data_IF_404861717736
#
_entry.id   IF_404861717736
#
_cell.length_a   1.000
_cell.length_b   1.000
_cell.length_c   1.000
_cell.angle_alpha   90.00
_cell.angle_beta   90.00
_cell.angle_gamma   90.00
#
_symmetry.space_group_name_H-M   'P 1'
#
loop_
_entity.id
_entity.type
_entity.pdbx_description
1 polymer ?
#
# COMPACT_ATOMS: atom_id res chain seq x y z
N UNK A 1 19.43 -12.92 -1.32
CA UNK A 1 18.33 -12.27 -1.46
C UNK A 1 16.60 -13.37 -1.17
N UNK A 2 15.89 -13.47 -0.39
CA UNK A 2 14.78 -13.82 0.34
C UNK A 2 14.01 -14.79 -0.58
N UNK A 3 14.08 -16.02 -1.14
CA UNK A 3 13.45 -16.91 -2.06
C UNK A 3 11.56 -16.90 -1.63
N UNK A 4 11.39 -16.09 -0.43
CA UNK A 4 10.02 -15.73 0.18
C UNK A 4 9.25 -14.67 -0.65
N UNK A 5 9.94 -13.42 -1.20
CA UNK A 5 9.80 -12.53 -1.80
C UNK A 5 9.60 -12.74 -3.14
N UNK A 6 10.11 -14.36 -3.69
CA UNK A 6 9.54 -14.65 -5.01
C UNK A 6 8.43 -15.79 -4.85
N UNK A 7 8.00 -16.52 -3.52
CA UNK A 7 6.84 -17.06 -3.45
C UNK A 7 5.67 -15.97 -3.08
N UNK A 8 5.90 -15.21 -1.98
CA UNK A 8 4.65 -14.28 -2.29
C UNK A 8 4.98 -13.33 -3.39
N UNK A 9 5.22 -13.06 -3.96
CA UNK A 9 5.36 -12.60 -5.36
C UNK A 9 4.43 -13.21 -6.49
N UNK A 10 4.98 -14.36 -6.20
CA UNK A 10 4.01 -15.65 -7.09
C UNK A 10 2.99 -15.58 -7.13
N UNK A 11 2.27 -15.27 -6.23
CA UNK A 11 1.04 -14.67 -5.61
C UNK A 11 -0.01 -13.60 -6.08
N UNK A 12 1.45 -12.81 -6.13
CA UNK A 12 1.12 -11.17 -7.01
C UNK A 12 0.81 -11.35 -8.47
N UNK A 13 1.07 -12.44 -9.40
CA UNK A 13 1.26 -12.67 -10.58
C UNK A 13 -0.31 -12.01 -11.23
N UNK A 14 -0.35 -10.86 -11.95
CA UNK A 14 -1.04 -10.39 -12.72
C UNK A 14 -2.81 -9.33 -12.28
N UNK A 15 -2.03 -8.42 -12.14
CA UNK A 15 -3.98 -7.56 -11.83
C UNK A 15 -3.22 -6.28 -11.13
N UNK A 16 -3.09 -5.30 -11.54
CA UNK A 16 -3.78 -4.19 -10.45
C UNK A 16 -4.29 -3.99 -9.05
N UNK A 17 -4.84 -5.28 -8.69
CA UNK A 17 -5.48 -5.38 -7.90
C UNK A 17 -5.24 -6.44 -6.99
N UNK A 18 -5.33 -5.70 -5.66
CA UNK A 18 -4.41 -6.47 -4.09
C UNK A 18 -5.36 -7.97 -4.19
N UNK A 19 -4.88 -9.04 -3.98
CA UNK A 19 -5.27 -10.01 -3.77
C UNK A 19 -6.30 -10.30 -2.35
N UNK A 20 -7.00 -11.69 -2.49
CA UNK A 20 -8.26 -11.52 -1.60
C UNK A 20 -7.39 -12.89 -0.69
N UNK A 21 -7.55 -13.29 0.50
CA UNK A 21 -7.05 -14.65 0.99
C UNK A 21 -8.62 -15.12 1.56
N UNK A 22 -8.94 -16.52 1.42
CA UNK A 22 -9.99 -17.44 2.25
C UNK A 22 -9.38 -17.35 3.49
N UNK A 23 -10.81 -17.78 4.77
CA UNK A 23 -10.47 -18.22 5.61
C UNK A 23 -9.58 -19.54 5.65
N UNK A 24 -9.90 -20.55 5.21
CA UNK A 24 -8.81 -21.70 4.80
C UNK A 24 -7.27 -21.25 4.78
N UNK A 25 -6.70 -20.28 4.28
CA UNK A 25 -5.08 -19.50 4.18
C UNK A 25 -4.94 -18.85 5.33
N UNK A 26 -5.97 -18.49 5.92
CA UNK A 26 -5.80 -17.53 7.40
C UNK A 26 -5.30 -18.63 8.14
N UNK A 27 -6.23 -19.74 8.33
CA UNK A 27 -6.15 -21.47 9.01
C UNK A 27 -4.80 -21.76 9.34
N UNK A 28 -4.51 -22.34 8.31
CA UNK A 28 -3.53 -22.97 7.86
C UNK A 28 -2.21 -21.89 8.52
N UNK A 29 -1.68 -20.36 8.16
CA UNK A 29 -1.03 -19.61 9.01
C UNK A 29 -1.03 -20.15 10.29
N UNK A 30 -2.22 -19.80 10.95
CA UNK A 30 -2.52 -19.86 12.21
C UNK A 30 -1.67 -21.42 12.87
N UNK A 31 -1.99 -22.34 12.50
CA UNK A 31 -1.42 -23.87 12.62
C UNK A 31 0.22 -23.47 12.34
N UNK A 32 0.53 -22.68 11.46
CA UNK A 32 2.44 -22.86 11.18
C UNK A 32 2.66 -21.97 12.40
N UNK A 33 2.31 -20.71 12.60
CA UNK A 33 2.45 -20.01 13.87
C UNK A 33 2.70 -20.42 15.11
N UNK A 34 1.54 -21.26 15.51
CA UNK A 34 1.27 -22.39 16.75
C UNK A 34 2.35 -23.43 16.83
N UNK A 35 2.51 -24.07 15.53
CA UNK A 35 3.82 -24.88 15.73
C UNK A 35 5.36 -24.76 15.57
N UNK A 36 5.52 -23.15 14.66
CA UNK A 36 6.88 -22.51 15.17
C UNK A 36 6.90 -21.85 16.30
N UNK A 37 5.73 -21.55 17.89
CA UNK A 37 6.29 -21.36 18.93
C UNK A 37 6.53 -22.01 19.73
N UNK A 38 6.42 -23.63 19.64
CA UNK A 38 6.85 -24.76 20.56
C UNK A 38 7.78 -25.30 19.97
N UNK A 39 8.77 -25.46 19.03
CA UNK A 39 9.38 -25.95 18.55
C UNK A 39 10.82 -25.43 17.55
N UNK A 40 10.57 -23.97 16.91
CA UNK A 40 11.31 -23.63 15.85
C UNK A 40 12.39 -22.14 16.35
N UNK A 41 13.16 -21.99 15.45
CA UNK A 41 14.26 -20.70 15.54
C UNK A 41 13.39 -19.32 15.95
N UNK A 42 13.80 -18.41 16.03
CA UNK A 42 13.36 -17.09 16.49
C UNK A 42 13.24 -16.52 14.63
N UNK A 43 13.55 -17.45 13.39
CA UNK A 43 13.90 -16.88 12.36
C UNK A 43 12.59 -17.72 11.81
N UNK A 44 12.31 -19.00 12.18
CA UNK A 44 10.86 -19.46 11.83
C UNK A 44 10.06 -18.65 12.29
N UNK A 45 9.46 -18.64 13.46
CA UNK A 45 8.47 -17.73 14.07
C UNK A 45 8.30 -16.43 13.33
N UNK A 46 9.28 -15.68 13.27
CA UNK A 46 9.25 -14.50 12.56
C UNK A 46 8.73 -14.43 10.81
N UNK A 47 8.87 -15.60 10.40
CA UNK A 47 8.56 -15.87 9.22
C UNK A 47 7.32 -16.13 9.31
N UNK A 48 6.66 -17.28 9.96
CA UNK A 48 5.14 -17.52 10.12
C UNK A 48 4.23 -16.61 10.35
N UNK A 49 5.10 -15.47 11.42
CA UNK A 49 4.19 -14.18 11.89
C UNK A 49 3.85 -13.47 10.68
N UNK A 50 5.23 -13.28 9.65
CA UNK A 50 5.02 -12.38 8.52
C UNK A 50 4.12 -13.01 7.30
N UNK A 51 3.59 -14.40 7.31
CA UNK A 51 2.79 -14.73 6.70
C UNK A 51 1.62 -14.64 6.95
N UNK A 52 1.41 -15.36 8.10
CA UNK A 52 -0.30 -14.70 8.71
C UNK A 52 -0.49 -13.22 8.57
N UNK A 53 0.33 -12.39 9.21
CA UNK A 53 0.39 -10.93 8.82
C UNK A 53 -0.13 -10.85 7.50
N UNK A 54 0.62 -11.24 6.19
CA UNK A 54 0.03 -10.82 4.98
C UNK A 54 -1.22 -11.59 4.57
N UNK A 55 -1.52 -12.78 5.42
CA UNK A 55 -3.15 -13.27 5.07
C UNK A 55 -3.97 -12.71 5.66
N UNK A 56 -3.65 -12.01 6.89
CA UNK A 56 -4.64 -11.30 7.80
C UNK A 56 -4.95 -10.20 7.21
N UNK A 57 -4.21 -9.15 6.70
CA UNK A 57 -4.19 -7.86 5.63
C UNK A 57 -5.13 -7.86 4.75
N UNK A 58 -5.06 -9.45 4.01
CA UNK A 58 -5.82 -9.78 2.66
C UNK A 58 -6.86 -10.46 2.87
N UNK A 59 -7.44 -10.74 4.21
CA UNK A 59 -8.81 -11.13 4.57
C UNK A 59 -9.78 -10.06 3.62
N UNK A 60 -11.19 -10.35 3.17
CA UNK A 60 -12.44 -9.66 3.53
C UNK A 60 -13.00 -9.05 4.88
N UNK A 61 -12.75 -9.62 6.35
CA UNK A 61 -13.47 -9.61 7.35
C UNK A 61 -12.33 -8.20 8.26
N UNK A 62 -13.20 -6.92 8.40
CA UNK A 62 -12.42 -6.01 9.07
C UNK A 62 -11.27 -6.49 10.02
N UNK A 63 -11.93 -7.90 10.73
CA UNK A 63 -11.47 -8.09 12.51
C UNK A 63 -10.12 -8.75 12.03
N UNK A 64 -9.91 -9.29 11.18
CA UNK A 64 -8.70 -9.78 10.26
C UNK A 64 -7.66 -8.81 10.16
N UNK A 65 -8.19 -8.03 9.21
CA UNK A 65 -7.51 -6.93 8.50
C UNK A 65 -7.02 -5.97 9.92
N UNK A 66 -7.74 -5.57 11.17
CA UNK A 66 -7.30 -4.80 12.27
C UNK A 66 -6.13 -5.51 12.83
N UNK A 67 -6.52 -7.09 12.97
CA UNK A 67 -5.18 -8.43 13.77
C UNK A 67 -4.08 -8.48 13.08
N UNK A 68 -4.21 -8.12 11.22
CA UNK A 68 -2.94 -8.23 10.95
C UNK A 68 -2.16 -6.92 10.94
N UNK A 69 -3.09 -5.95 11.08
CA UNK A 69 -2.12 -4.24 11.22
C UNK A 69 -1.39 -4.43 12.27
N UNK A 70 -1.96 -4.82 14.06
CA UNK A 70 -1.76 -5.13 15.01
C UNK A 70 -0.40 -6.05 15.04
N UNK A 71 -0.66 -7.11 14.40
CA UNK A 71 0.88 -7.93 14.31
C UNK A 71 1.92 -7.59 13.54
N UNK A 72 1.59 -6.53 12.79
CA UNK A 72 2.88 -5.70 11.71
C UNK A 72 3.43 -5.06 12.60
N UNK A 73 2.54 -3.86 13.54
CA UNK A 73 3.19 -2.98 14.24
C UNK A 73 3.95 -3.68 15.78
N UNK A 74 3.69 -4.94 15.88
CA UNK A 74 4.34 -5.06 17.00
C UNK A 74 5.64 -5.77 16.66
N UNK A 75 5.56 -6.23 15.46
CA UNK A 75 7.06 -6.63 14.89
C UNK A 75 7.53 -6.09 14.40
N UNK A 76 7.60 -5.61 13.96
CA UNK A 76 8.20 -3.91 13.47
C UNK A 76 9.06 -3.30 14.79
N UNK A 77 9.07 -3.14 15.92
CA UNK A 77 9.93 -2.58 16.69
C UNK A 77 11.10 -3.60 17.03
N UNK A 78 11.08 -5.15 16.48
CA UNK A 78 12.32 -6.31 16.63
C UNK A 78 12.64 -6.22 15.65
N UNK A 79 12.22 -5.50 14.71
CA UNK A 79 13.25 -5.63 13.11
C UNK A 79 14.50 -4.82 13.09
N UNK A 80 15.21 -5.41 12.91
CA UNK A 80 16.93 -4.64 12.78
C UNK A 80 16.98 -4.18 11.29
N UNK A 81 16.58 -5.05 10.31
CA UNK A 81 16.95 -4.83 8.94
C UNK A 81 15.85 -3.73 8.37
N UNK A 82 16.57 -2.61 7.48
CA UNK A 82 15.61 -1.83 6.73
C UNK A 82 14.77 -2.29 5.74
N UNK A 83 15.52 -3.56 4.62
CA UNK A 83 14.86 -3.76 3.75
C UNK A 83 13.21 -4.68 4.78
N UNK A 84 13.81 -5.60 5.70
CA UNK A 84 12.60 -6.02 6.51
C UNK A 84 11.14 -5.33 6.90
N UNK A 85 12.22 -4.00 7.29
CA UNK A 85 11.23 -2.78 8.22
C UNK A 85 10.41 -2.31 6.66
N UNK A 86 10.84 -1.74 5.87
CA UNK A 86 10.02 -1.69 4.59
C UNK A 86 9.08 -2.47 4.17
N UNK A 87 9.15 -3.65 4.22
CA UNK A 87 8.38 -4.80 3.40
C UNK A 87 7.38 -4.69 4.67
N UNK A 88 7.26 -4.75 5.95
CA UNK A 88 6.30 -4.54 7.10
C UNK A 88 5.59 -3.07 6.62
N UNK A 89 6.26 -2.59 6.79
CA UNK A 89 5.38 -0.98 6.22
C UNK A 89 4.38 -1.12 5.12
N UNK A 90 5.01 -1.75 3.91
CA UNK A 90 4.27 -2.56 3.07
C UNK A 90 2.32 -2.65 3.09
N UNK A 91 2.94 -3.71 4.15
CA UNK A 91 1.79 -4.70 4.33
C UNK A 91 0.54 -4.22 5.42
N UNK A 92 1.37 -3.07 6.03
CA UNK A 92 0.26 -2.32 7.28
C UNK A 92 -0.49 -1.23 6.55
N UNK A 93 0.31 -0.81 5.49
CA UNK A 93 -0.31 0.22 4.20
C UNK A 93 -1.80 -0.15 3.50
N UNK A 94 -1.30 -1.77 2.88
CA UNK A 94 -2.41 -2.45 2.50
C UNK A 94 -3.68 -2.58 3.53
N UNK A 95 -3.47 -2.92 4.79
CA UNK A 95 -3.71 -2.87 5.70
C UNK A 95 -5.02 -1.90 6.06
N UNK A 96 -4.19 -0.73 6.39
CA UNK A 96 -4.82 0.78 6.60
C UNK A 96 -5.74 0.89 5.24
N UNK A 97 -5.16 1.01 3.71
CA UNK A 97 -6.25 0.70 2.53
C UNK A 97 -7.37 -0.17 2.59
N UNK A 98 -7.34 -1.20 2.87
CA UNK A 98 -8.63 -2.10 3.40
C UNK A 98 -9.73 -1.65 4.65
N UNK A 99 -9.20 -1.00 5.25
CA UNK A 99 -9.72 -0.65 6.43
C UNK A 99 -10.44 0.75 6.05
N UNK A 100 -9.97 1.47 5.11
CA UNK A 100 -10.85 2.94 4.87
C UNK A 100 -9.99 3.93 4.84
N UNK A 101 -8.59 3.90 5.63
CA UNK A 101 -7.84 4.96 6.22
C UNK A 101 -7.10 5.53 5.15
N UNK A 102 -7.65 6.03 4.12
CA UNK A 102 -6.07 6.27 3.01
C UNK A 102 -5.42 7.34 3.62
N UNK A 103 -4.88 8.02 4.59
CA UNK A 103 -4.04 8.65 4.84
C UNK A 103 -3.52 8.36 5.41
N UNK A 104 -3.78 7.53 6.16
CA UNK A 104 -2.50 6.85 7.04
C UNK A 104 -1.88 5.83 6.40
N UNK A 105 -2.53 4.71 5.15
CA UNK A 105 -1.82 3.81 3.86
C UNK A 105 -1.02 4.71 3.13
N UNK A 106 -1.47 6.14 2.48
CA UNK A 106 -0.45 6.67 1.93
C UNK A 106 0.87 7.37 2.55
N UNK A 107 0.58 8.07 3.80
CA UNK A 107 1.27 8.24 4.72
C UNK A 107 2.37 7.34 4.86
N UNK A 108 2.14 6.04 4.63
CA UNK A 108 3.01 4.40 4.85
C UNK A 108 4.00 4.39 3.89
N UNK A 109 3.12 4.59 2.56
CA UNK A 109 3.32 4.38 0.85
C UNK A 109 4.65 5.16 0.73
N UNK A 110 4.39 6.50 1.19
CA UNK A 110 5.24 7.45 1.16
C UNK A 110 6.97 7.09 1.62
N UNK A 111 6.88 6.82 3.06
CA UNK A 111 8.07 6.61 3.89
C UNK A 111 8.64 5.19 2.82
N UNK A 112 7.53 4.12 2.25
CA UNK A 112 8.30 3.12 1.39
C UNK A 112 9.06 3.60 0.38
N UNK A 113 8.78 4.25 0.25
CA UNK A 113 9.06 5.09 -1.22
C UNK A 113 10.36 6.14 -1.41
N UNK A 114 10.43 7.27 -0.37
CA UNK A 114 11.61 7.61 -0.02
C UNK A 114 13.14 6.44 0.37
N UNK A 115 12.60 5.16 -0.03
CA UNK A 115 13.56 3.80 0.72
C UNK A 115 14.21 2.92 -0.70
N UNK A 116 12.95 3.10 -1.43
CA UNK A 116 12.65 2.77 -2.89
C UNK A 116 11.83 2.82 -3.64
N UNK A 117 11.96 4.22 -4.21
CA UNK A 117 11.59 5.14 -5.44
C UNK A 117 10.68 4.65 -6.56
N UNK A 118 11.83 3.51 -6.81
CA UNK A 118 11.26 2.71 -7.91
C UNK A 118 10.31 1.11 -7.62
N UNK A 119 9.85 1.17 -6.44
CA UNK A 119 8.76 0.20 -6.38
C UNK A 119 7.60 0.10 -6.71
N UNK A 120 7.14 -0.78 -8.37
CA UNK A 120 6.05 -0.31 -8.68
C UNK A 120 4.86 -0.64 -7.83
N UNK A 121 4.95 -1.95 -6.93
CA UNK A 121 3.87 -2.09 -5.81
C UNK A 121 3.44 -0.99 -5.49
N UNK A 122 4.49 -0.06 -4.12
CA UNK A 122 3.85 0.60 -3.62
C UNK A 122 3.53 1.94 -4.96
N UNK A 123 3.91 1.96 -5.98
CA UNK A 123 3.21 3.64 -6.66
C UNK A 123 1.88 2.89 -7.07
N UNK A 124 1.99 1.74 -7.33
CA UNK A 124 0.23 1.34 -7.45
C UNK A 124 -0.66 1.88 -7.02
N UNK A 125 -0.47 1.06 -5.61
CA UNK A 125 -1.01 1.22 -4.77
C UNK A 125 -1.16 2.90 -3.92
N UNK A 126 -0.16 3.83 -3.95
CA UNK A 126 0.01 5.21 -3.88
C UNK A 126 -1.26 5.62 -5.11
N UNK A 127 -1.18 5.25 -6.14
CA UNK A 127 -1.96 5.86 -6.86
C UNK A 127 -3.41 5.72 -7.03
N UNK A 128 -3.43 4.14 -6.91
CA UNK A 128 -4.95 3.49 -6.48
C UNK A 128 -5.64 3.96 -5.16
N UNK A 129 -4.71 4.78 -4.74
CA UNK A 129 -5.51 5.67 -3.08
C UNK A 129 -5.53 7.34 -3.83
N UNK A 130 -4.89 7.54 -4.27
CA UNK A 130 -5.11 9.33 -4.79
C UNK A 130 -6.09 9.02 -5.46
N UNK A 131 -6.32 8.08 -6.52
CA UNK A 131 -7.63 7.78 -7.38
C UNK A 131 -9.06 7.79 -6.89
N UNK A 132 -9.04 6.81 -5.19
CA UNK A 132 -10.09 6.78 -4.23
C UNK A 132 -10.21 8.34 -3.34
N UNK A 133 -9.14 9.09 -2.96
CA UNK A 133 -9.06 10.25 -2.43
C UNK A 133 -9.58 11.01 -3.43
N UNK A 134 -9.41 11.11 -4.13
CA UNK A 134 -9.88 12.38 -5.56
C UNK A 134 -11.66 12.03 -5.94
N UNK A 135 -11.82 10.36 -6.23
CA UNK A 135 -13.02 10.58 -6.04
C UNK A 135 -14.24 10.40 -4.86
N UNK A 136 -14.01 10.11 -3.68
CA UNK A 136 -14.63 10.76 -2.39
C UNK A 136 -14.44 11.99 -2.17
N UNK A 137 -13.56 12.61 -2.72
CA UNK A 137 -13.20 14.22 -2.50
C UNK A 137 -14.05 14.95 -3.79
N UNK A 138 -14.26 14.56 -4.74
CA UNK A 138 -15.01 14.80 -5.81
C UNK A 138 -16.57 15.56 -5.21
N UNK A 139 -17.24 15.40 -4.54
CA UNK A 139 -18.02 16.08 -3.53
C UNK A 139 -17.33 16.90 -2.58
N UNK A 140 -16.83 18.26 -3.13
CA UNK A 140 -16.30 19.23 -2.65
C UNK A 140 -15.15 20.02 -2.77
N UNK A 141 -14.50 19.87 -3.21
CA UNK A 141 -13.32 21.09 -4.62
C UNK A 141 -14.12 21.39 -5.97
N UNK A 142 -14.57 22.14 -6.35
CA UNK A 142 -14.98 22.23 -7.52
C UNK A 142 -13.44 22.60 -8.11
N UNK A 143 -13.25 21.90 -9.56
CA UNK A 143 -12.05 21.95 -9.83
C UNK A 143 -12.04 23.82 -10.52
N UNK A 144 -10.77 24.26 -9.95
CA UNK A 144 -10.19 25.28 -10.53
C UNK A 144 -9.77 24.81 -11.38
N UNK A 145 -10.07 25.05 -12.62
CA UNK A 145 -9.53 24.90 -14.48
C UNK A 145 -8.48 26.88 -14.51
N UNK A 146 -7.48 26.11 -14.02
CA UNK A 146 -6.63 27.33 -14.46
C UNK A 146 -6.64 27.28 -15.37
N UNK A 147 -7.07 28.56 -16.45
CA UNK A 147 -6.53 28.97 -17.61
C UNK A 147 -5.80 29.23 -17.84
N UNK A 148 -4.45 28.00 -18.10
CA UNK A 148 -3.17 29.05 -18.92
C UNK A 148 -3.29 29.28 -20.58
N UNK A 149 -4.45 30.68 -20.20
CA UNK A 149 -3.65 31.51 -21.70
C UNK A 149 -2.15 32.14 -21.50
N UNK A 150 -1.52 31.47 -22.68
CA UNK A 150 -0.54 32.12 -22.82
C UNK A 150 0.57 31.27 -23.59
N UNK A 151 0.31 30.89 -25.55
CA UNK A 151 1.06 30.75 -25.72
C UNK A 151 1.40 31.88 -26.76
N UNK A 152 1.99 32.82 -26.29
CA UNK A 152 2.57 34.23 -27.38
C UNK A 152 2.87 33.72 -29.31
N UNK A 153 2.30 34.56 -29.91
CA UNK A 153 2.62 34.99 -31.44
C UNK A 153 1.83 35.11 -32.43
N UNK A 154 1.24 36.00 -33.08
CA UNK A 154 0.68 36.29 -34.40
C UNK A 154 0.31 37.53 -34.73
N UNK A 155 0.57 38.88 -35.07
CA UNK A 155 0.46 39.84 -35.46
C UNK A 155 -1.22 40.31 -35.64
N UNK A 156 -1.88 41.48 -35.29
CA UNK A 156 -2.67 41.95 -36.88
C UNK A 156 -3.32 43.56 -36.06
N UNK A 157 -2.41 44.65 -36.54
CA UNK A 157 -2.50 45.31 -36.38
C UNK A 157 -3.95 45.87 -36.95
N UNK A 158 -4.79 46.67 -36.67
CA UNK A 158 -5.70 47.17 -36.61
C UNK A 158 -6.18 48.51 -35.84
N UNK A 159 -5.43 49.64 -36.76
CA UNK A 159 -5.91 51.11 -36.23
C UNK A 159 -7.67 50.97 -35.96
N UNK A 160 -8.42 51.88 -35.09
CA UNK A 160 -9.34 53.17 -35.43
C UNK A 160 -9.56 54.32 -34.67
N UNK A 161 -9.19 55.34 -34.77
CA UNK A 161 -9.28 56.41 -34.03
C UNK A 161 -10.56 56.82 -33.90
N UNK A 162 -10.71 58.09 -33.27
CA UNK A 162 -12.30 58.84 -32.94
C UNK A 162 -13.64 58.78 -32.37
N UNK A 163 -14.38 59.43 -31.85
CA UNK A 163 -13.99 61.15 -31.55
C UNK A 163 -14.97 61.67 -30.51
#
# INVERSE_FOLDING_TARGET
MSHLFQSLTSFFSGGDQLPWCSRDVIAGCEKEVTEAANDSSDEAKNESIMRLSWALVHSRQSEDVQRGIAMLEASIANTSSPLKKREKQYLMAVGYYRSGDFARSRQLLEQCLEIAPDWRQALSLKKAIEDRITKDGVIGIGITAAAVGLIAGGIAAALVRKK
#
